data_IF_223628728278
#
_entry.id   IF_223628728278
#
_cell.length_a   1.000
_cell.length_b   1.000
_cell.length_c   1.000
_cell.angle_alpha   90.00
_cell.angle_beta   90.00
_cell.angle_gamma   90.00
#
_symmetry.space_group_name_H-M   'P 1'
#
loop_
_entity.id
_entity.type
_entity.pdbx_description
1 polymer ?
#
# COMPACT_ATOMS: atom_id res chain seq x y z
N UNK A 1 4.55 -23.66 9.09
CA UNK A 1 5.35 -22.91 8.24
C UNK A 1 7.19 -22.71 9.03
N UNK A 2 7.97 -22.71 8.45
CA UNK A 2 9.32 -21.92 9.58
C UNK A 2 9.25 -20.33 9.13
N UNK A 3 9.00 -19.93 10.21
CA UNK A 3 9.13 -18.01 10.22
C UNK A 3 10.41 -17.62 9.82
N UNK A 4 10.70 -18.06 10.17
CA UNK A 4 12.63 -17.63 9.93
C UNK A 4 12.98 -17.59 8.44
N UNK A 5 12.26 -18.21 7.59
CA UNK A 5 12.90 -18.25 6.07
C UNK A 5 11.96 -16.93 5.52
N UNK A 6 10.92 -16.38 6.06
CA UNK A 6 10.39 -14.90 5.41
C UNK A 6 11.19 -13.69 6.28
N UNK A 7 11.88 -14.24 7.16
CA UNK A 7 13.25 -13.11 7.37
C UNK A 7 14.41 -12.99 6.38
N UNK A 8 14.76 -14.46 6.40
CA UNK A 8 15.74 -14.84 5.14
C UNK A 8 15.17 -14.46 3.88
N UNK A 9 14.44 -14.69 3.42
CA UNK A 9 13.76 -13.81 1.70
C UNK A 9 13.89 -12.69 2.03
N UNK A 10 13.30 -11.75 3.07
CA UNK A 10 13.44 -10.59 2.81
C UNK A 10 14.97 -9.65 3.01
N UNK A 11 15.76 -10.07 3.32
CA UNK A 11 17.61 -10.17 3.75
C UNK A 11 17.70 -10.19 2.31
N UNK A 12 17.49 -11.19 1.70
CA UNK A 12 17.65 -11.66 0.45
C UNK A 12 17.24 -10.85 -1.05
N UNK A 13 16.14 -10.43 -0.81
CA UNK A 13 15.64 -9.26 -1.48
C UNK A 13 16.38 -7.91 -1.45
N UNK A 14 16.45 -7.77 -0.08
CA UNK A 14 17.38 -6.22 0.10
C UNK A 14 19.15 -6.71 -0.80
N UNK A 15 19.39 -7.28 -0.44
CA UNK A 15 21.06 -7.87 -0.94
C UNK A 15 20.61 -7.47 -2.40
N UNK A 16 19.88 -8.23 -2.97
CA UNK A 16 19.23 -7.98 -4.31
C UNK A 16 19.36 -6.13 -4.99
N UNK A 17 18.60 -6.38 -3.96
CA UNK A 17 18.26 -4.23 -4.63
C UNK A 17 19.58 -3.65 -4.34
N UNK A 18 20.57 -4.16 -3.18
CA UNK A 18 21.46 -3.06 -2.65
C UNK A 18 22.66 -2.90 -3.72
N UNK A 19 22.40 -4.46 -4.57
CA UNK A 19 23.75 -4.93 -5.34
C UNK A 19 23.23 -4.28 -6.85
N UNK A 20 22.51 -3.97 -7.15
CA UNK A 20 21.72 -3.26 -8.69
C UNK A 20 21.53 -1.83 -8.37
N UNK A 21 22.30 -0.55 -7.15
CA UNK A 21 22.35 0.39 -6.65
C UNK A 21 24.11 0.65 -7.26
N UNK A 22 24.08 1.80 -7.84
CA UNK A 22 25.45 2.31 -7.89
C UNK A 22 26.18 3.10 -6.82
N UNK A 23 27.40 3.48 -6.79
CA UNK A 23 28.17 4.62 -5.87
C UNK A 23 27.47 5.69 -5.24
N UNK A 24 26.29 6.20 -6.41
CA UNK A 24 25.49 7.14 -6.07
C UNK A 24 24.51 6.93 -4.93
N UNK A 25 24.04 5.38 -5.02
CA UNK A 25 22.68 5.11 -4.33
C UNK A 25 21.52 5.22 -5.14
N UNK A 26 21.57 4.57 -6.87
CA UNK A 26 20.79 4.75 -7.13
C UNK A 26 20.68 3.84 -8.31
N UNK A 27 19.66 3.32 -8.46
CA UNK A 27 19.58 2.17 -9.72
C UNK A 27 20.46 2.35 -10.99
N UNK A 28 20.61 1.28 -11.27
CA UNK A 28 21.51 0.99 -12.60
C UNK A 28 20.45 1.13 -13.71
N UNK A 29 20.76 2.16 -14.63
CA UNK A 29 19.91 2.24 -16.18
C UNK A 29 19.81 4.09 -16.29
N UNK A 30 19.53 4.37 -17.55
CA UNK A 30 19.14 6.05 -17.36
C UNK A 30 17.72 5.90 -17.53
N UNK A 31 16.46 5.16 -17.88
CA UNK A 31 14.91 4.88 -17.93
C UNK A 31 14.94 4.90 -16.39
N UNK A 32 15.19 3.96 -15.59
CA UNK A 32 14.89 2.96 -14.24
C UNK A 32 15.00 4.29 -13.26
N UNK A 33 16.18 5.24 -13.40
CA UNK A 33 16.83 6.49 -12.65
C UNK A 33 15.67 7.72 -12.68
N UNK A 34 15.07 7.72 -13.86
CA UNK A 34 13.91 8.70 -14.01
C UNK A 34 12.78 8.68 -13.28
N UNK A 35 12.28 7.28 -12.83
CA UNK A 35 10.95 6.70 -12.50
C UNK A 35 11.03 6.51 -10.90
N UNK A 36 10.24 7.06 -10.13
CA UNK A 36 10.01 7.38 -8.82
C UNK A 36 9.46 5.93 -8.41
N UNK A 37 8.87 5.14 -9.30
CA UNK A 37 8.46 3.81 -9.11
C UNK A 37 9.32 2.68 -8.39
N UNK A 38 10.66 2.84 -8.80
CA UNK A 38 11.30 1.79 -8.42
C UNK A 38 12.11 1.92 -6.91
N UNK A 39 12.29 3.30 -6.99
CA UNK A 39 13.09 3.37 -5.51
C UNK A 39 12.16 3.88 -4.06
N UNK A 40 10.54 4.35 -4.60
CA UNK A 40 10.07 5.13 -3.17
C UNK A 40 9.78 4.39 -1.89
N UNK A 41 9.68 3.01 -2.56
CA UNK A 41 9.60 2.19 -1.29
C UNK A 41 11.17 1.71 -0.64
N UNK A 42 12.17 1.42 -1.19
CA UNK A 42 13.51 1.24 -1.19
C UNK A 42 14.07 2.13 0.74
N UNK A 43 13.65 3.07 0.68
CA UNK A 43 13.83 4.04 2.28
C UNK A 43 13.52 3.14 3.49
N UNK A 44 11.65 2.48 3.31
CA UNK A 44 11.64 2.12 4.55
C UNK A 44 11.94 0.06 4.32
N UNK A 45 12.43 0.24 3.23
CA UNK A 45 12.81 -1.49 3.39
C UNK A 45 14.19 -1.38 4.35
N UNK A 46 15.34 -0.09 4.13
CA UNK A 46 16.29 0.01 4.54
C UNK A 46 16.44 0.29 5.99
N UNK A 47 15.21 1.39 6.40
CA UNK A 47 14.97 1.27 7.59
C UNK A 47 14.62 -0.01 8.67
N UNK A 48 13.33 -0.90 7.92
CA UNK A 48 13.67 -2.06 8.80
C UNK A 48 14.80 -2.78 8.76
N UNK A 49 15.49 -2.72 8.03
CA UNK A 49 16.55 -4.24 8.36
C UNK A 49 18.05 -3.19 8.73
N UNK A 50 18.00 -1.61 8.86
CA UNK A 50 18.79 -1.09 10.02
C UNK A 50 20.12 -0.18 9.22
N UNK A 51 19.05 -0.37 7.98
CA UNK A 51 20.48 0.96 6.76
C UNK A 51 20.27 1.72 7.10
N UNK A 52 20.10 2.88 8.24
CA UNK A 52 19.91 3.98 7.69
C UNK A 52 20.86 5.62 7.27
N UNK A 53 22.01 4.80 7.59
CA UNK A 53 22.79 5.81 6.35
C UNK A 53 22.51 5.71 5.10
N UNK A 54 22.26 4.37 4.37
CA UNK A 54 21.68 4.18 2.65
C UNK A 54 20.49 4.61 2.69
N UNK A 55 19.64 4.91 3.91
CA UNK A 55 18.04 5.26 3.60
C UNK A 55 18.40 6.78 3.33
N UNK A 56 19.03 7.57 3.93
CA UNK A 56 19.09 9.05 4.52
C UNK A 56 19.71 9.19 2.97
N UNK A 57 20.74 8.55 1.90
CA UNK A 57 21.35 8.83 0.82
C UNK A 57 20.83 8.68 -0.28
N UNK A 58 19.43 7.41 -0.09
CA UNK A 58 18.54 7.60 -1.21
C UNK A 58 17.24 8.68 -1.04
N UNK A 59 17.19 9.33 0.42
CA UNK A 59 15.98 9.79 0.74
C UNK A 59 16.27 11.57 -0.15
N UNK A 60 17.65 11.81 0.07
CA UNK A 60 18.63 12.47 -0.52
C UNK A 60 18.50 13.01 -2.13
N UNK A 61 18.25 11.29 -3.18
CA UNK A 61 18.57 11.37 -4.31
C UNK A 61 17.17 11.44 -4.60
N UNK A 62 15.87 11.22 -3.50
CA UNK A 62 14.54 11.41 -3.71
C UNK A 62 14.16 12.69 -4.13
N UNK A 63 14.44 13.05 -2.79
CA UNK A 63 14.47 14.79 -2.75
C UNK A 63 14.54 15.53 -4.07
N UNK A 64 16.14 15.38 -4.28
CA UNK A 64 16.26 16.52 -5.38
C UNK A 64 15.80 16.29 -6.52
N UNK A 65 15.57 14.79 -6.84
CA UNK A 65 15.14 14.40 -8.15
C UNK A 65 13.69 14.29 -8.50
N UNK A 66 12.90 14.50 -7.54
CA UNK A 66 11.59 14.25 -7.62
C UNK A 66 10.65 14.76 -7.12
N UNK A 67 10.66 15.85 -5.72
CA UNK A 67 10.37 16.40 -4.83
C UNK A 67 10.04 18.00 -5.61
N UNK A 68 8.66 18.07 -5.15
CA UNK A 68 7.86 19.50 -5.87
C UNK A 68 8.15 20.58 -4.83
N UNK A 69 7.94 21.95 -4.91
CA UNK A 69 7.64 22.89 -3.96
C UNK A 69 6.45 22.74 -2.75
N UNK A 70 5.40 22.13 -3.71
CA UNK A 70 4.21 21.96 -3.17
C UNK A 70 4.18 20.55 -1.84
N UNK A 71 5.39 20.10 -2.16
CA UNK A 71 5.65 18.73 -1.85
C UNK A 71 5.29 17.07 -2.44
N UNK A 72 4.77 17.67 -3.65
CA UNK A 72 4.39 16.50 -4.46
C UNK A 72 5.96 16.12 -4.69
N UNK A 73 5.70 14.69 -5.19
CA UNK A 73 7.10 13.93 -6.10
C UNK A 73 6.35 13.71 -7.65
N UNK A 74 6.48 13.43 -8.41
CA UNK A 74 6.78 13.63 -9.77
C UNK A 74 8.04 13.17 -10.67
N UNK A 75 8.04 11.95 -11.52
CA UNK A 75 8.95 11.22 -11.98
C UNK A 75 9.33 12.43 -13.60
N UNK A 76 8.16 12.81 -14.27
CA UNK A 76 8.18 13.21 -15.36
C UNK A 76 7.69 14.61 -15.69
N UNK A 77 7.85 15.81 -16.35
CA UNK A 77 7.35 16.64 -16.84
C UNK A 77 7.00 16.50 -18.50
N UNK A 78 5.93 16.44 -18.32
CA UNK A 78 5.72 16.88 -20.44
C UNK A 78 6.03 17.53 -20.81
N UNK A 79 5.92 17.66 -22.26
CA UNK A 79 6.32 19.06 -22.89
C UNK A 79 4.90 19.74 -22.76
N UNK A 80 3.96 19.23 -23.25
CA UNK A 80 2.58 19.87 -22.67
C UNK A 80 2.11 20.51 -21.31
N UNK A 81 3.21 20.47 -20.18
CA UNK A 81 3.10 21.04 -19.13
C UNK A 81 2.42 20.17 -18.18
N UNK A 82 2.09 19.03 -18.68
CA UNK A 82 1.21 18.41 -17.82
C UNK A 82 2.40 17.16 -17.21
N UNK A 83 2.29 17.15 -15.24
CA UNK A 83 3.13 16.12 -15.15
C UNK A 83 2.46 15.02 -15.13
N UNK A 84 3.37 14.23 -14.90
CA UNK A 84 2.98 12.02 -14.74
C UNK A 84 3.78 11.72 -13.94
N UNK A 85 3.18 11.32 -12.87
CA UNK A 85 3.90 10.69 -11.47
C UNK A 85 4.35 9.42 -11.63
N UNK A 86 4.45 8.68 -12.78
CA UNK A 86 5.46 7.64 -12.62
C UNK A 86 4.85 6.67 -14.35
N UNK A 87 5.63 5.78 -14.88
CA UNK A 87 5.89 5.16 -16.02
C UNK A 87 4.15 4.02 -15.65
N UNK A 88 4.25 3.68 -14.33
CA UNK A 88 3.22 2.93 -13.70
C UNK A 88 2.19 3.32 -13.88
N UNK A 89 0.87 2.56 -14.71
CA UNK A 89 -0.53 3.00 -14.56
C UNK A 89 -0.99 2.59 -13.27
N UNK A 90 -1.13 1.93 -12.77
CA UNK A 90 -1.55 1.58 -11.64
C UNK A 90 -0.98 2.93 -10.45
N UNK A 91 0.20 2.93 -10.40
CA UNK A 91 0.76 3.74 -9.69
C UNK A 91 0.59 5.50 -9.48
N UNK A 92 0.17 5.45 -11.15
CA UNK A 92 -0.31 6.88 -11.80
C UNK A 92 -1.62 7.20 -10.97
N UNK A 93 -2.49 5.91 -10.82
CA UNK A 93 -4.36 6.24 -10.98
C UNK A 93 -4.62 6.47 -9.02
N UNK A 94 -2.98 5.95 -8.18
CA UNK A 94 -3.05 6.24 -6.93
C UNK A 94 -2.23 6.98 -6.56
N UNK A 95 -2.35 8.51 -7.13
CA UNK A 95 -1.20 9.69 -6.82
C UNK A 95 -0.98 10.13 -5.71
N UNK A 96 -1.30 10.04 -4.23
CA UNK A 96 -0.92 9.97 -3.34
C UNK A 96 -0.23 8.95 -2.64
N UNK A 97 -0.25 7.88 -3.31
CA UNK A 97 0.54 6.58 -3.35
C UNK A 97 1.82 6.87 -2.74
N UNK A 98 2.50 7.21 -3.73
CA UNK A 98 4.29 6.88 -3.15
C UNK A 98 4.43 7.99 -2.24
N UNK A 99 3.68 8.94 -2.00
CA UNK A 99 3.75 10.03 -1.51
C UNK A 99 4.13 9.82 0.14
N UNK A 100 2.90 8.82 0.43
CA UNK A 100 2.81 8.21 1.23
C UNK A 100 3.42 6.83 2.21
N UNK A 101 4.46 6.81 1.27
CA UNK A 101 5.42 5.76 1.09
C UNK A 101 6.54 6.62 1.64
N UNK A 102 7.19 7.55 0.66
CA UNK A 102 8.11 8.81 1.54
C UNK A 102 7.84 8.97 2.58
N UNK A 103 6.63 9.68 2.82
CA UNK A 103 6.88 10.85 3.93
C UNK A 103 6.98 9.52 5.14
N UNK A 104 6.01 8.60 5.62
CA UNK A 104 6.06 7.39 6.41
C UNK A 104 7.96 6.98 6.91
N UNK A 105 8.38 6.96 5.50
CA UNK A 105 10.30 6.32 5.82
C UNK A 105 10.98 7.48 5.97
N UNK A 106 10.87 8.82 5.27
CA UNK A 106 11.16 10.23 5.76
C UNK A 106 11.30 10.62 7.17
N UNK A 107 9.80 10.46 7.97
CA UNK A 107 9.50 10.47 9.18
C UNK A 107 10.32 9.91 10.04
N UNK A 108 10.35 8.12 10.16
CA UNK A 108 10.85 7.52 10.79
C UNK A 108 12.89 7.71 10.28
N UNK A 109 13.12 8.24 9.74
CA UNK A 109 14.28 8.38 9.42
C UNK A 109 14.83 9.96 10.16
N UNK A 110 13.95 10.63 10.34
CA UNK A 110 13.72 12.20 11.61
C UNK A 110 14.08 13.24 10.21
N UNK A 111 13.52 12.34 8.93
CA UNK A 111 13.74 13.89 8.08
C UNK A 111 12.34 14.42 7.84
N UNK A 112 12.49 15.77 8.21
CA UNK A 112 11.79 16.56 8.45
C UNK A 112 11.28 17.44 7.66
N UNK A 113 12.39 17.60 6.69
CA UNK A 113 12.89 18.62 5.49
C UNK A 113 11.68 17.80 4.30
N UNK A 114 11.42 16.54 4.20
CA UNK A 114 10.91 15.55 3.27
C UNK A 114 9.27 15.09 4.08
N UNK A 115 9.27 14.78 4.91
CA UNK A 115 8.48 14.13 5.33
C UNK A 115 6.98 14.95 5.68
N UNK A 116 7.19 16.04 6.54
CA UNK A 116 6.00 16.83 6.83
C UNK A 116 5.48 17.47 5.71
N UNK A 117 6.29 18.06 3.95
CA UNK A 117 5.63 18.19 2.81
C UNK A 117 4.85 17.49 2.11
N UNK A 118 5.63 16.38 2.67
CA UNK A 118 4.72 15.27 1.46
C UNK A 118 3.92 14.49 2.24
N UNK A 119 3.45 14.64 3.33
CA UNK A 119 2.28 14.26 4.47
C UNK A 119 1.23 15.72 3.76
N UNK A 120 1.50 17.18 4.21
CA UNK A 120 0.87 18.36 3.98
C UNK A 120 0.24 17.87 2.48
N UNK A 121 1.17 17.58 1.06
CA UNK A 121 0.37 17.48 0.35
C UNK A 121 -0.63 16.18 0.28
N UNK A 122 -0.37 15.31 0.72
CA UNK A 122 -1.81 13.87 0.39
C UNK A 122 -2.61 13.94 1.40
N UNK A 123 -2.66 15.47 2.30
CA UNK A 123 -4.24 15.81 3.16
C UNK A 123 -4.72 16.66 1.78
N UNK A 124 -4.50 17.02 0.99
CA UNK A 124 -5.32 17.78 0.19
C UNK A 124 -5.84 16.97 -1.11
N UNK A 125 -5.80 15.35 -0.51
CA UNK A 125 -6.86 14.51 -1.36
C UNK A 125 -7.84 14.39 -0.57
N UNK A 126 -8.22 14.80 0.81
CA UNK A 126 -9.01 14.38 1.89
C UNK A 126 -10.06 16.05 1.39
N UNK A 127 -11.34 14.77 1.08
CA UNK A 127 -12.90 14.60 0.48
C UNK A 127 -13.41 15.24 2.11
N UNK A 128 -13.32 16.33 2.92
CA UNK A 128 -14.47 16.41 4.09
C UNK A 128 -15.96 16.08 4.00
N UNK A 129 -16.36 15.91 2.47
CA UNK A 129 -17.69 15.73 2.54
C UNK A 129 -18.33 14.32 2.74
N UNK A 130 -17.13 13.27 2.17
CA UNK A 130 -17.25 11.93 2.13
C UNK A 130 -16.02 11.48 3.62
N UNK A 131 -15.08 12.18 4.45
CA UNK A 131 -14.44 12.23 5.49
C UNK A 131 -13.34 11.55 5.08
N UNK A 132 -13.20 10.97 3.56
CA UNK A 132 -12.20 9.91 2.90
C UNK A 132 -11.13 10.37 1.95
N UNK A 133 -10.57 10.12 0.95
CA UNK A 133 -9.66 10.55 0.21
C UNK A 133 -10.22 10.17 -1.20
N UNK A 134 -9.94 10.55 -1.79
CA UNK A 134 -9.79 10.98 -3.70
C UNK A 134 -8.40 9.62 -4.14
N UNK A 135 -9.00 9.28 -5.33
CA UNK A 135 -7.80 8.32 -6.19
C UNK A 135 -6.80 8.69 -6.26
N UNK A 136 -7.17 9.81 -7.74
CA UNK A 136 -6.23 10.02 -8.96
C UNK A 136 -6.13 12.00 -8.84
N UNK A 137 -6.89 12.63 -8.03
CA UNK A 137 -7.48 13.95 -8.38
C UNK A 137 -7.43 14.43 -6.91
N UNK A 138 -6.70 15.84 -6.66
CA UNK A 138 -7.32 16.77 -5.38
C UNK A 138 -8.62 16.87 -5.35
N UNK A 139 -8.86 17.28 -4.03
CA UNK A 139 -10.39 17.39 -3.42
C UNK A 139 -10.58 18.78 -4.04
N UNK A 140 -11.81 19.20 -4.55
CA UNK A 140 -11.97 20.29 -5.37
C UNK A 140 -13.28 21.11 -4.78
N UNK A 141 -12.52 21.80 -4.04
CA UNK A 141 -13.18 22.53 -3.16
C UNK A 141 -14.06 23.64 -3.84
N UNK A 142 -14.11 24.01 -5.54
CA UNK A 142 -14.88 24.60 -5.83
C UNK A 142 -16.63 23.90 -5.89
N UNK A 143 -16.44 23.03 -6.66
CA UNK A 143 -17.05 21.60 -6.74
C UNK A 143 -17.69 21.44 -5.43
N UNK A 144 -17.17 21.37 -4.48
CA UNK A 144 -17.44 20.36 -2.54
C UNK A 144 -17.00 19.14 -3.23
N UNK A 145 -16.29 18.85 -3.73
CA UNK A 145 -15.78 17.42 -4.30
C UNK A 145 -17.63 16.87 -5.63
N UNK A 146 -18.16 17.56 -5.63
CA UNK A 146 -19.25 16.65 -6.56
C UNK A 146 -18.46 16.15 -8.30
N UNK A 147 -18.99 15.23 -8.37
CA UNK A 147 -18.45 14.23 -8.98
C UNK A 147 -17.03 13.81 -9.12
N UNK A 148 -16.37 13.79 -7.62
CA UNK A 148 -15.56 12.97 -7.37
C UNK A 148 -15.92 11.79 -6.68
N UNK A 149 -14.70 10.70 -6.87
CA UNK A 149 -14.92 9.37 -6.10
C UNK A 149 -13.88 9.22 -5.59
N UNK A 150 -14.09 8.74 -3.90
CA UNK A 150 -13.37 8.20 -2.45
C UNK A 150 -12.96 6.71 -2.93
N UNK A 151 -11.92 6.44 -2.12
CA UNK A 151 -11.40 4.72 -2.60
C UNK A 151 -11.05 4.07 -0.70
N UNK A 152 -11.71 3.25 -0.71
CA UNK A 152 -11.11 2.33 0.47
C UNK A 152 -9.30 2.10 0.41
N UNK A 153 -8.84 1.96 -0.77
CA UNK A 153 -7.42 1.87 -0.28
C UNK A 153 -6.47 2.93 -0.36
N UNK A 154 -6.57 4.04 -0.74
CA UNK A 154 -6.05 5.53 -0.31
C UNK A 154 -6.11 5.87 0.86
N UNK A 155 -7.74 5.86 1.46
CA UNK A 155 -8.32 6.14 2.65
C UNK A 155 -7.35 5.48 3.33
N UNK A 156 -7.40 4.20 3.25
CA UNK A 156 -6.08 3.69 4.24
C UNK A 156 -4.71 3.69 4.61
N UNK A 157 -4.04 4.07 3.22
CA UNK A 157 -3.20 4.28 3.23
C UNK A 157 -2.93 5.79 3.39
N UNK A 158 -3.52 6.96 3.55
CA UNK A 158 -3.47 7.95 4.24
C UNK A 158 -3.82 7.99 5.50
N UNK A 159 -4.25 7.20 6.11
CA UNK A 159 -4.70 6.63 7.57
C UNK A 159 -3.90 5.84 8.59
N UNK A 160 -2.97 5.11 7.50
CA UNK A 160 -2.16 4.07 8.06
C UNK A 160 -0.31 5.87 7.98
N UNK A 161 -0.71 6.62 7.34
CA UNK A 161 0.33 7.50 7.15
C UNK A 161 -0.05 8.29 8.64
N UNK A 162 -1.40 8.68 8.68
CA UNK A 162 -1.22 10.05 9.87
C UNK A 162 -1.42 9.44 11.18
N UNK A 163 -1.29 7.61 11.13
CA UNK A 163 -0.97 7.25 12.56
C UNK A 163 0.46 7.00 12.94
N UNK A 164 1.78 7.38 11.52
CA UNK A 164 2.65 7.95 11.79
C UNK A 164 3.05 8.93 12.00
N UNK A 165 2.43 10.18 11.90
CA UNK A 165 2.42 11.43 12.26
C UNK A 165 1.52 11.71 13.67
N UNK A 166 1.38 11.14 13.94
CA UNK A 166 0.69 11.40 15.40
C UNK A 166 -0.85 11.41 15.39
N UNK A 167 -1.29 11.93 14.07
CA UNK A 167 -3.03 12.44 13.96
C UNK A 167 -3.61 11.44 14.14
N UNK A 168 -3.88 11.16 15.48
CA UNK A 168 -4.84 10.31 15.79
C UNK A 168 -6.39 10.33 15.68
N UNK A 169 -6.94 11.74 15.72
CA UNK A 169 -7.89 11.98 15.39
C UNK A 169 -8.47 12.05 14.04
N UNK A 170 -7.53 11.92 12.65
CA UNK A 170 -7.52 12.34 11.52
C UNK A 170 -7.49 10.57 11.27
N UNK A 171 -6.65 9.84 11.63
CA UNK A 171 -6.31 8.66 11.29
C UNK A 171 -8.09 7.87 11.92
N UNK A 172 -8.82 8.51 12.72
CA UNK A 172 -10.15 7.55 13.57
C UNK A 172 -10.51 7.81 12.48
N UNK A 173 -10.90 9.48 11.89
CA UNK A 173 -11.77 9.59 11.10
C UNK A 173 -12.20 8.69 9.54
N UNK A 174 -10.64 8.41 8.85
CA UNK A 174 -10.14 7.78 8.22
C UNK A 174 -10.84 6.44 8.34
N UNK A 175 -10.21 5.73 9.69
CA UNK A 175 -11.08 4.31 9.81
C UNK A 175 -12.66 4.43 9.93
N UNK A 176 -13.30 4.89 10.20
CA UNK A 176 -15.10 5.15 10.26
C UNK A 176 -15.12 5.21 8.98
N UNK A 177 -14.39 5.97 7.90
CA UNK A 177 -14.37 5.63 6.35
C UNK A 177 -14.69 4.54 5.99
N UNK A 178 -13.29 4.04 6.34
CA UNK A 178 -13.62 2.68 5.82
C UNK A 178 -14.26 1.47 6.41
N UNK A 179 -15.10 1.79 7.58
CA UNK A 179 -15.62 0.44 7.70
C UNK A 179 -17.08 1.21 7.05
N UNK A 180 -17.27 2.37 6.74
CA UNK A 180 -18.29 2.78 5.86
C UNK A 180 -18.21 1.76 4.26
N UNK A 181 -17.02 1.90 4.12
CA UNK A 181 -17.20 0.87 2.65
C UNK A 181 -17.51 -0.56 3.19
N UNK A 182 -17.01 -1.03 3.93
CA UNK A 182 -17.43 -2.89 4.75
C UNK A 182 -19.24 -2.51 4.50
N UNK A 183 -19.70 -1.62 5.34
CA UNK A 183 -21.15 -1.74 5.85
C UNK A 183 -21.72 -1.53 4.58
N UNK A 184 -21.48 -0.70 4.09
CA UNK A 184 -22.64 -0.35 2.84
C UNK A 184 -22.23 -1.40 1.32
N UNK A 185 -21.55 -2.70 1.28
CA UNK A 185 -21.72 -3.35 0.38
C UNK A 185 -23.09 -4.39 -0.05
N UNK A 186 -24.08 -3.89 -1.50
CA UNK A 186 -24.89 -4.04 -1.60
C UNK A 186 -25.50 -5.23 -1.35
N UNK A 187 -23.83 -6.55 -1.94
CA UNK A 187 -24.09 -7.55 -1.72
C UNK A 187 -22.55 -8.69 -1.60
N UNK A 188 -22.18 -8.51 -0.54
CA UNK A 188 -20.66 -8.95 0.03
C UNK A 188 -20.56 -10.23 -0.44
N UNK A 189 -21.63 -10.81 -1.30
CA UNK A 189 -21.55 -12.41 -1.24
C UNK A 189 -21.61 -12.58 -2.77
N UNK A 190 -21.06 -11.63 -3.87
CA UNK A 190 -20.48 -11.68 -5.18
C UNK A 190 -19.40 -11.00 -4.98
N UNK A 191 -19.23 -9.79 -4.75
CA UNK A 191 -18.45 -8.52 -5.21
C UNK A 191 -18.22 -7.74 -3.97
N UNK A 192 -16.63 -7.08 -3.77
CA UNK A 192 -16.99 -6.21 -2.54
C UNK A 192 -16.27 -4.68 -3.65
N UNK A 193 -16.91 -4.02 -3.54
CA UNK A 193 -16.69 -2.58 -4.03
C UNK A 193 -15.85 -1.97 -3.29
N UNK A 194 -14.93 -0.84 -4.03
CA UNK A 194 -13.87 -0.41 -3.47
C UNK A 194 -13.61 1.24 -3.90
N UNK A 195 -14.91 1.53 -4.37
CA UNK A 195 -15.01 3.26 -4.56
C UNK A 195 -16.26 3.67 -4.58
N UNK A 196 -16.29 4.65 -3.85
CA UNK A 196 -17.82 5.38 -3.09
C UNK A 196 -17.97 6.77 -4.01
N UNK A 197 -18.64 7.31 -4.33
CA UNK A 197 -19.46 8.33 -5.32
C UNK A 197 -19.47 9.90 -3.90
N UNK A 198 -18.79 10.62 -3.78
CA UNK A 198 -18.90 11.53 -3.10
C UNK A 198 -20.63 12.57 -3.18
N UNK A 199 -20.66 12.35 -4.33
CA UNK A 199 -22.49 12.51 -4.85
C UNK A 199 -23.87 12.18 -4.13
N UNK A 200 -23.35 11.12 -4.57
CA UNK A 200 -24.60 10.01 -3.81
C UNK A 200 -24.43 9.22 -2.59
N UNK A 201 -23.20 9.51 -2.43
CA UNK A 201 -22.29 8.61 -0.59
C UNK A 201 -22.73 7.13 -1.30
N UNK A 202 -23.10 6.47 -2.39
CA UNK A 202 -23.37 5.10 -2.47
C UNK A 202 -21.44 4.55 -3.17
N UNK A 203 -21.89 2.86 -3.46
CA UNK A 203 -20.69 2.40 -3.83
C UNK A 203 -20.58 2.72 -5.50
N UNK A 204 -19.67 2.84 -6.11
CA UNK A 204 -19.43 2.88 -7.70
C UNK A 204 -19.36 1.87 -8.04
N UNK A 205 -20.13 1.08 -9.26
CA UNK A 205 -20.15 -0.39 -9.60
C UNK A 205 -19.74 -0.20 -10.63
N UNK A 206 -19.25 0.30 -11.54
CA UNK A 206 -18.67 0.71 -13.01
C UNK A 206 -17.36 1.87 -13.11
N UNK A 207 -16.63 1.64 -13.65
CA UNK A 207 -15.55 2.16 -14.06
C UNK A 207 -15.90 3.57 -15.57
N UNK A 208 -16.04 4.52 -15.24
CA UNK A 208 -16.23 5.27 -16.37
C UNK A 208 -15.54 5.49 -17.40
N UNK A 209 -14.24 4.70 -17.15
CA UNK A 209 -12.97 4.26 -18.36
C UNK A 209 -12.74 2.72 -17.81
N UNK A 210 -13.32 1.69 -19.27
CA UNK A 210 -13.25 0.10 -18.95
C UNK A 210 -11.55 -0.31 -18.37
N UNK A 211 -10.74 0.57 -18.35
CA UNK A 211 -9.41 -0.02 -17.97
C UNK A 211 -9.20 0.22 -16.43
N UNK A 212 -10.16 0.92 -16.16
CA UNK A 212 -9.78 0.99 -14.51
C UNK A 212 -11.06 0.29 -13.65
N UNK A 213 -11.47 -0.62 -14.43
CA UNK A 213 -12.81 -1.43 -13.62
C UNK A 213 -11.94 -1.97 -12.93
N UNK A 214 -10.39 -3.03 -12.71
CA UNK A 214 -10.15 -3.71 -11.88
C UNK A 214 -9.92 -2.99 -10.36
N UNK A 215 -9.83 -1.77 -10.45
CA UNK A 215 -9.94 -0.46 -9.30
C UNK A 215 -10.66 -0.13 -9.01
N UNK A 216 -12.04 -0.92 -8.98
CA UNK A 216 -13.29 -0.40 -8.82
C UNK A 216 -14.25 -1.88 -7.75
N UNK A 217 -13.51 -2.79 -8.12
CA UNK A 217 -14.03 -3.83 -7.20
C UNK A 217 -13.12 -4.93 -6.96
N UNK A 218 -13.70 -6.33 -6.36
CA UNK A 218 -13.34 -7.32 -6.05
C UNK A 218 -14.37 -8.00 -6.27
N UNK A 219 -14.47 -9.57 -7.08
CA UNK A 219 -15.54 -10.49 -7.04
C UNK A 219 -15.18 -11.59 -6.88
N UNK A 220 -16.01 -13.08 -6.26
CA UNK A 220 -15.63 -13.99 -5.62
C UNK A 220 -14.93 -14.80 -6.60
N UNK A 221 -15.45 -14.44 -7.83
CA UNK A 221 -15.68 -15.96 -9.07
C UNK A 221 -14.76 -15.68 -9.40
N UNK A 222 -13.80 -14.61 -9.97
CA UNK A 222 -12.80 -14.19 -10.80
C UNK A 222 -11.33 -14.29 -10.25
N UNK A 223 -10.44 -14.99 -11.37
CA UNK A 223 -9.13 -14.90 -10.29
C UNK A 223 -8.14 -13.93 -10.79
N UNK A 224 -6.91 -13.98 -10.51
CA UNK A 224 -5.83 -12.76 -10.42
C UNK A 224 -6.69 -11.41 -10.16
N UNK A 225 -7.50 -11.42 -9.31
CA UNK A 225 -7.91 -9.81 -9.11
C UNK A 225 -6.49 -8.92 -7.96
N UNK A 226 -6.93 -7.96 -8.20
CA UNK A 226 -5.79 -6.73 -7.10
C UNK A 226 -6.32 -6.88 -5.81
N UNK A 227 -6.12 -8.03 -5.11
CA UNK A 227 -6.27 -8.49 -3.64
C UNK A 227 -6.00 -7.22 -2.49
N UNK A 228 -5.16 -6.97 -3.34
CA UNK A 228 -4.19 -5.65 -1.79
C UNK A 228 -5.25 -4.35 -2.21
N UNK A 229 -5.98 -3.95 -2.77
CA UNK A 229 -6.68 -3.25 -2.21
C UNK A 229 -7.77 -3.63 -1.63
N UNK A 230 -8.06 -4.72 -0.71
CA UNK A 230 -8.69 -5.23 0.46
C UNK A 230 -7.82 -5.77 1.34
N UNK A 231 -6.68 -6.34 1.28
CA UNK A 231 -5.48 -6.19 2.30
C UNK A 231 -5.00 -5.10 2.89
N UNK A 232 -4.86 -4.07 2.47
CA UNK A 232 -4.18 -2.74 2.83
C UNK A 232 -5.31 -2.51 4.34
N UNK A 233 -6.53 -2.11 3.58
CA UNK A 233 -7.39 -1.82 4.10
C UNK A 233 -7.71 -2.69 5.57
N UNK A 234 -7.09 -3.93 5.73
CA UNK A 234 -6.98 -4.59 6.87
C UNK A 234 -5.55 -4.41 7.96
N UNK A 235 -4.61 -4.23 6.85
CA UNK A 235 -3.01 -3.51 7.84
C UNK A 235 -4.48 -2.58 8.90
N UNK A 236 -4.61 -0.98 7.84
CA UNK A 236 -4.84 -0.19 8.11
C UNK A 236 -5.76 0.40 9.83
N UNK A 237 -6.55 -0.99 9.48
CA UNK A 237 -7.71 -1.02 10.62
C UNK A 237 -7.34 -1.79 11.72
N UNK A 238 -6.21 -2.65 11.71
CA UNK A 238 -5.51 -3.57 12.74
C UNK A 238 -4.54 -2.86 13.32
N UNK A 239 -3.56 -1.58 12.52
CA UNK A 239 -2.89 -0.74 13.53
C UNK A 239 -3.83 0.23 13.80
N UNK A 240 -4.98 1.08 13.70
CA UNK A 240 -5.75 1.75 14.40
C UNK A 240 -6.65 1.28 15.36
N UNK A 241 -6.99 -0.43 15.63
CA UNK A 241 -6.98 -0.58 16.40
C UNK A 241 -6.12 -0.88 17.39
N UNK A 242 -5.09 -1.32 17.25
CA UNK A 242 -3.73 -1.21 18.34
C UNK A 242 -3.92 0.77 19.10
N UNK A 243 -3.96 1.43 17.95
CA UNK A 243 -3.64 2.78 18.71
C UNK A 243 -5.09 3.36 19.50
N UNK A 244 -6.32 3.18 19.14
CA UNK A 244 -7.50 3.30 19.90
C UNK A 244 -8.31 2.27 20.73
N UNK A 245 -7.46 0.88 20.90
CA UNK A 245 -8.10 -0.13 21.13
C UNK A 245 -10.18 -0.26 21.36
N UNK A 246 -10.23 0.39 19.92
CA UNK A 246 -11.84 0.38 19.81
C UNK A 246 -11.78 -0.95 18.43
N UNK A 247 -12.62 -1.81 19.19
CA UNK A 247 -12.97 -3.19 18.61
C UNK A 247 -13.50 -3.37 17.11
N UNK A 248 -14.79 -2.59 17.48
CA UNK A 248 -15.35 -2.57 15.32
C UNK A 248 -14.12 -2.41 14.37
N UNK A 249 -13.24 -1.52 14.65
CA UNK A 249 -11.59 -1.87 13.77
C UNK A 249 -11.36 -2.82 13.55
N UNK A 250 -11.16 -3.71 14.61
CA UNK A 250 -10.88 -4.86 14.30
C UNK A 250 -11.67 -5.95 13.90
N UNK A 251 -13.47 -5.97 14.45
CA UNK A 251 -14.29 -6.50 13.69
C UNK A 251 -14.53 -6.27 11.93
N UNK A 252 -14.28 -4.88 11.54
CA UNK A 252 -14.21 -4.52 9.97
C UNK A 252 -13.31 -5.19 9.57
N UNK A 253 -11.98 -5.25 9.88
CA UNK A 253 -10.94 -6.25 9.42
C UNK A 253 -10.85 -7.71 9.60
N UNK A 254 -11.76 -8.04 10.36
CA UNK A 254 -12.24 -9.81 9.94
C UNK A 254 -13.36 -9.96 8.92
N UNK A 255 -14.34 -9.04 8.58
CA UNK A 255 -14.78 -9.11 7.42
C UNK A 255 -14.35 -8.87 5.86
N UNK A 256 -13.46 -8.46 5.81
CA UNK A 256 -13.17 -8.24 4.78
C UNK A 256 -12.04 -9.34 4.41
N UNK A 257 -11.55 -9.97 5.77
CA UNK A 257 -10.89 -11.46 5.76
C UNK A 257 -12.01 -12.89 5.15
N UNK A 258 -12.92 -12.59 6.15
CA UNK A 258 -14.36 -13.27 5.48
C UNK A 258 -14.24 -13.56 4.19
N UNK A 259 -14.82 -12.66 3.43
CA UNK A 259 -15.22 -12.02 2.48
C UNK A 259 -13.69 -12.78 1.33
N UNK A 260 -12.30 -12.09 1.67
CA UNK A 260 -11.07 -12.74 0.22
C UNK A 260 -11.35 -14.19 1.21
N UNK A 261 -11.40 -14.23 2.17
CA UNK A 261 -11.42 -16.25 2.47
C UNK A 261 -12.58 -16.42 1.02
N UNK A 262 -13.38 -16.48 0.89
CA UNK A 262 -14.03 -16.73 -0.34
C UNK A 262 -13.98 -16.53 -1.29
N UNK A 263 -13.14 -15.32 -1.86
CA UNK A 263 -12.77 -15.39 -3.28
C UNK A 263 -11.98 -16.48 -3.96
N UNK A 264 -12.14 -16.70 -4.98
CA UNK A 264 -11.19 -17.51 -6.19
C UNK A 264 -9.73 -17.97 -5.28
N UNK A 265 -9.37 -19.10 -5.91
CA UNK A 265 -8.07 -19.93 -5.16
C UNK A 265 -6.69 -18.92 -5.64
N UNK A 266 -6.89 -18.36 -6.93
CA UNK A 266 -5.49 -17.47 -7.49
C UNK A 266 -4.99 -16.78 -6.00
N UNK A 267 -6.01 -16.40 -5.16
CA UNK A 267 -5.53 -15.05 -4.10
C UNK A 267 -4.02 -16.12 -3.74
N UNK A 268 -4.00 -17.51 -3.27
CA UNK A 268 -2.79 -18.17 -2.53
C UNK A 268 -1.65 -18.77 -3.76
N UNK A 269 -1.83 -18.23 -5.09
CA UNK A 269 -0.93 -18.06 -5.94
C UNK A 269 -0.63 -16.75 -6.63
N UNK A 270 -0.84 -15.43 -6.13
CA UNK A 270 -0.62 -14.74 -7.21
C UNK A 270 0.10 -13.20 -5.86
N UNK A 271 1.15 -13.43 -6.89
CA UNK A 271 1.99 -12.18 -5.99
C UNK A 271 1.61 -10.70 -5.56
N UNK A 272 0.45 -10.52 -5.68
CA UNK A 272 -0.45 -8.87 -4.94
C UNK A 272 -1.07 -9.23 -4.12
N UNK A 273 -1.27 -10.35 -3.43
CA UNK A 273 -1.38 -10.96 -2.06
C UNK A 273 -1.17 -10.49 -1.20
N UNK A 274 0.64 -10.28 -1.52
CA UNK A 274 1.19 -10.21 -0.01
C UNK A 274 0.89 -9.39 0.98
N UNK A 275 -0.33 -8.33 0.45
CA UNK A 275 -0.72 -7.48 1.86
C UNK A 275 -1.68 -7.52 2.45
N UNK A 276 -2.72 -8.79 1.59
CA UNK A 276 -3.48 -9.82 2.42
C UNK A 276 -3.09 -10.94 3.15
N UNK A 277 -1.96 -11.32 3.37
CA UNK A 277 -0.51 -12.37 3.72
C UNK A 277 -0.03 -11.17 5.62
N UNK A 278 -0.26 -10.14 5.32
CA UNK A 278 0.56 -9.26 5.99
C UNK A 278 -1.24 -9.16 7.14
N UNK A 279 -1.96 -8.65 6.18
CA UNK A 279 -3.15 -8.00 7.37
C UNK A 279 -3.90 -9.03 7.97
N UNK A 280 -3.92 -10.40 7.25
CA UNK A 280 -3.68 -11.93 7.89
C UNK A 280 -3.19 -12.44 9.31
N UNK A 281 -1.75 -11.82 9.21
CA UNK A 281 -1.30 -12.04 10.18
C UNK A 281 -1.57 -11.28 11.01
N UNK A 282 -1.79 -9.97 11.23
CA UNK A 282 -2.42 -8.65 12.07
C UNK A 282 -3.48 -9.42 12.78
N UNK A 283 -4.31 -9.73 12.05
CA UNK A 283 -5.58 -10.31 12.28
C UNK A 283 -5.54 -11.64 13.38
N UNK A 284 -4.85 -12.47 12.57
CA UNK A 284 -4.47 -13.65 13.59
C UNK A 284 -3.48 -13.68 14.81
N UNK A 285 -3.09 -12.20 14.85
CA UNK A 285 -2.25 -12.43 16.31
C UNK A 285 -3.03 -11.65 17.48
N UNK A 286 -4.14 -11.04 17.05
CA UNK A 286 -4.80 -10.05 17.71
C UNK A 286 -6.02 -10.83 18.01
N UNK A 287 -6.80 -12.12 17.45
CA UNK A 287 -7.99 -12.97 16.96
C UNK A 287 -7.70 -14.31 18.22
N UNK A 288 -6.25 -14.68 17.76
CA UNK A 288 -5.65 -16.08 17.66
C UNK A 288 -6.13 -16.68 17.00
N UNK A 289 -6.92 -16.34 16.35
CA UNK A 289 -7.75 -17.65 14.95
C UNK A 289 -6.59 -17.88 14.02
N UNK A 290 -6.73 -19.63 14.17
CA UNK A 290 -5.68 -20.19 13.74
C UNK A 290 -6.37 -20.03 11.42
N UNK A 291 -6.99 -19.77 11.22
CA UNK A 291 -8.02 -20.03 10.27
C UNK A 291 -6.94 -18.64 9.43
N UNK A 292 -6.65 -17.43 10.01
CA UNK A 292 -6.10 -16.16 9.43
C UNK A 292 -4.89 -16.39 9.41
N UNK A 293 -4.19 -16.74 10.57
CA UNK A 293 -2.75 -17.80 10.31
C UNK A 293 -2.42 -18.63 9.20
N UNK A 294 -2.95 -19.39 8.71
CA UNK A 294 -3.46 -20.34 7.51
C UNK A 294 -3.12 -19.76 6.20
N UNK A 295 -3.95 -18.47 6.26
CA UNK A 295 -4.03 -17.42 5.56
C UNK A 295 -3.00 -16.90 5.08
N UNK A 296 -1.87 -16.32 5.86
CA UNK A 296 -1.16 -15.43 6.08
C UNK A 296 0.41 -16.50 5.52
N UNK A 297 0.32 -17.67 5.76
CA UNK A 297 0.90 -18.79 5.52
C UNK A 297 1.10 -19.77 4.52
N UNK A 298 -0.35 -19.54 3.69
CA UNK A 298 -0.41 -20.33 2.26
C UNK A 298 0.12 -18.91 1.39
N UNK A 299 -0.34 -18.01 1.36
CA UNK A 299 0.35 -16.93 1.27
C UNK A 299 1.78 -16.46 0.93
N UNK A 300 2.16 -16.52 2.16
CA UNK A 300 3.89 -16.02 2.40
C UNK A 300 4.27 -17.33 1.69
N UNK A 301 3.98 -18.70 1.64
CA UNK A 301 4.76 -19.86 1.14
C UNK A 301 4.49 -19.44 -0.66
N UNK A 302 3.59 -19.31 -1.16
CA UNK A 302 3.81 -19.23 -2.12
C UNK A 302 4.81 -17.83 -3.03
N UNK A 303 4.70 -16.67 -2.15
CA UNK A 303 5.76 -15.68 -2.73
C UNK A 303 7.42 -16.24 -1.98
N UNK A 304 7.58 -17.32 -1.27
CA UNK A 304 9.02 -17.80 -1.04
C UNK A 304 9.01 -18.50 -1.94
N UNK A 305 8.67 -19.36 -2.86
CA UNK A 305 8.05 -20.27 -4.05
C UNK A 305 8.50 -20.30 -5.23
N UNK A 306 8.46 -18.15 -5.04
CA UNK A 306 8.63 -17.33 -6.94
C UNK A 306 9.76 -16.70 -6.91
N UNK A 307 10.46 -16.77 -5.23
CA UNK A 307 12.06 -15.92 -4.53
C UNK A 307 12.92 -16.87 -6.41
N UNK A 308 13.75 -15.73 -6.44
CA UNK A 308 14.73 -16.18 -7.62
C UNK A 308 16.04 -16.80 -6.52
N UNK A 309 16.88 -17.22 -7.29
CA UNK A 309 18.17 -17.18 -6.71
C UNK A 309 18.95 -16.01 -6.53
N UNK A 310 18.80 -15.02 -6.82
CA UNK A 310 19.82 -13.67 -6.88
C UNK A 310 18.74 -12.95 -5.78
N UNK A 311 17.32 -13.24 -5.28
CA UNK A 311 16.45 -12.61 -4.29
C UNK A 311 15.44 -11.99 -4.79
N UNK A 312 15.07 -11.22 -6.11
CA UNK A 312 14.16 -10.80 -6.72
C UNK A 312 12.89 -11.85 -6.36
N UNK A 313 11.70 -10.87 -6.86
CA UNK A 313 10.48 -11.84 -6.92
C UNK A 313 10.00 -11.52 -8.42
N UNK A 314 10.08 -11.08 -9.27
CA UNK A 314 9.38 -10.81 -10.50
C UNK A 314 10.79 -10.53 -11.76
N UNK A 315 11.51 -11.39 -11.44
CA UNK A 315 12.71 -11.30 -12.70
C UNK A 315 12.30 -11.28 -14.23
N UNK A 316 11.15 -11.87 -14.31
CA UNK A 316 10.29 -12.40 -15.48
C UNK A 316 9.23 -10.70 -16.33
N UNK A 317 9.09 -9.65 -14.82
CA UNK A 317 8.70 -8.63 -15.01
C UNK A 317 9.67 -7.45 -15.82
N UNK A 318 8.97 -6.05 -16.06
CA UNK A 318 9.61 -5.36 -16.44
C UNK A 318 10.82 -4.62 -14.91
N UNK A 319 11.88 -4.16 -15.21
CA UNK A 319 12.54 -3.45 -14.33
C UNK A 319 11.84 -2.89 -13.45
N UNK A 320 11.14 -1.98 -13.98
CA UNK A 320 10.58 -1.06 -13.35
C UNK A 320 9.10 -2.16 -11.86
N UNK A 321 8.75 -2.58 -12.45
CA UNK A 321 7.91 -3.59 -11.35
C UNK A 321 8.23 -4.58 -10.58
N UNK A 322 9.37 -5.07 -11.06
CA UNK A 322 10.45 -5.54 -10.53
C UNK A 322 11.19 -5.36 -9.24
N UNK A 323 11.53 -4.00 -9.44
CA UNK A 323 12.13 -3.38 -8.57
C UNK A 323 11.13 -2.93 -7.08
N UNK A 324 9.84 -2.33 -7.64
CA UNK A 324 9.22 -1.88 -7.05
C UNK A 324 8.51 -3.12 -6.18
N UNK A 325 7.92 -4.11 -6.67
CA UNK A 325 7.11 -5.22 -6.00
C UNK A 325 8.27 -6.32 -5.18
N UNK A 326 9.49 -6.07 -5.70
CA UNK A 326 10.49 -6.92 -5.01
C UNK A 326 10.85 -6.18 -3.36
N UNK A 327 10.84 -4.92 -3.28
CA UNK A 327 11.05 -4.13 -2.36
C UNK A 327 9.64 -4.38 -1.43
N UNK A 328 8.78 -3.97 -1.93
CA UNK A 328 7.38 -4.51 -1.18
C UNK A 328 7.23 -5.63 -0.41
N UNK A 329 7.26 -6.91 -1.38
CA UNK A 329 7.24 -8.01 -1.04
C UNK A 329 8.10 -7.91 -0.02
N UNK A 330 9.52 -8.19 0.31
CA UNK A 330 10.53 -7.87 1.10
C UNK A 330 10.25 -7.03 2.56
N UNK A 331 9.28 -6.19 2.28
CA UNK A 331 8.96 -5.27 3.36
C UNK A 331 7.82 -5.90 4.25
N UNK A 332 6.85 -6.88 3.24
CA UNK A 332 5.88 -7.27 4.11
C UNK A 332 6.15 -8.67 4.49
N UNK A 333 7.14 -9.25 3.86
CA UNK A 333 7.77 -10.64 4.23
C UNK A 333 8.35 -10.63 6.04
N UNK A 334 9.23 -9.46 5.91
CA UNK A 334 9.57 -9.18 7.15
C UNK A 334 8.72 -8.58 8.62
N UNK A 335 7.43 -7.77 8.07
CA UNK A 335 6.48 -7.70 9.15
C UNK A 335 5.68 -8.87 9.28
N UNK A 336 5.41 -9.82 8.59
CA UNK A 336 4.47 -11.03 8.32
C UNK A 336 5.44 -11.92 9.57
N UNK A 337 6.76 -11.93 9.48
CA UNK A 337 7.34 -13.04 10.69
C UNK A 337 7.24 -12.15 12.08
N UNK A 338 7.42 -11.04 12.15
CA UNK A 338 7.27 -10.05 13.23
C UNK A 338 5.87 -10.28 14.12
N UNK A 339 4.60 -10.58 13.02
CA UNK A 339 3.39 -10.91 13.63
C UNK A 339 3.23 -12.39 14.15
N UNK A 340 3.50 -13.50 13.02
CA UNK A 340 3.75 -14.81 13.33
C UNK A 340 4.72 -15.37 14.15
N UNK A 341 5.77 -14.79 14.98
CA UNK A 341 6.06 -14.99 15.46
C UNK A 341 5.49 -14.69 16.94
N UNK A 342 4.90 -13.58 17.42
CA UNK A 342 4.32 -13.10 18.26
C UNK A 342 3.33 -14.34 18.77
N UNK A 343 1.95 -14.94 17.54
CA UNK A 343 1.29 -16.24 17.84
C UNK A 343 1.48 -16.70 18.30
N UNK A 344 0.75 -17.04 19.50
CA UNK A 344 0.28 -17.87 20.91
C UNK A 344 -0.60 -18.05 20.89
N UNK A 345 -1.08 -19.74 21.02
CA UNK A 345 -2.35 -19.98 21.24
C UNK A 345 -3.07 -20.20 22.99
#
# INVERSE_FOLDING_TARGET
MNVNCLLEASDKALEYLVNNLDDGAEFVGDDVKQDLCVVYKLPMLLLVKGREQLANYILDNIKEKFMQSDGDFISYKMKNGTDRKTASGPLAHFWAYMNGWIAMAAHRAGRFDISFPAYNYMKSFYNPGMRSITCSELYNDVTKGKGQEVGIFMTSHVGLTALYFGELVFATELGDSVERFVVNQPNIHEEFFIRMSADTKDVVREASIPELSPFYSVKLSQPNQLYFLLGYPVIFLCKLFQATQKQHYLTSAEKILEFLLSCDQSMYTFHFSHKVAYGAAMVARETKSLQYKVLSEKISQYLLGIQSNDGDFLSFQSVHDNYDQTAEIAIWLNEIYVELSRFRK
#
